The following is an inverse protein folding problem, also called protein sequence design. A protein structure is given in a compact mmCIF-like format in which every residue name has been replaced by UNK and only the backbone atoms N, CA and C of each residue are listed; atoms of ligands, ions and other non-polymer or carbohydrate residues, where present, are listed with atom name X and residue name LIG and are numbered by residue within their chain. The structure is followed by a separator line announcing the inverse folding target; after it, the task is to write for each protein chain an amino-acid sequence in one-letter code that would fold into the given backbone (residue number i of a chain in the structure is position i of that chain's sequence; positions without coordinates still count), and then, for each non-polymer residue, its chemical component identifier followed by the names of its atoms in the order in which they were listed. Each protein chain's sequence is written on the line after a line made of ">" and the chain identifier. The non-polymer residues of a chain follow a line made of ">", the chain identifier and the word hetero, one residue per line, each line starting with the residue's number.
data_IF_646036485735
#
_entry.id   IF_646036485735
#
_cell.length_a   1.000
_cell.length_b   1.000
_cell.length_c   1.000
_cell.angle_alpha   90.00
_cell.angle_beta   90.00
_cell.angle_gamma   90.00
#
_symmetry.space_group_name_H-M   'P 1'
#
loop_
_entity.id
_entity.type
_entity.pdbx_description
1 polymer ?
#
# COMPACT_ATOMS: atom_id res chain seq x y z
N UNK A 1 -14.80 -15.14 -19.45
CA UNK A 1 -14.43 -13.21 -19.33
C UNK A 1 -14.09 -12.86 -18.01
N UNK A 2 -12.83 -12.16 -18.27
CA UNK A 2 -12.24 -11.57 -17.04
C UNK A 2 -13.81 -10.65 -16.46
N UNK A 3 -14.12 -10.60 -15.52
CA UNK A 3 -14.88 -9.42 -14.78
C UNK A 3 -14.24 -8.09 -14.62
N UNK A 4 -14.63 -7.32 -15.39
CA UNK A 4 -13.91 -5.79 -15.14
C UNK A 4 -14.56 -5.00 -14.22
N UNK A 5 -14.10 -4.92 -12.97
CA UNK A 5 -14.97 -4.22 -11.71
C UNK A 5 -14.56 -2.96 -11.85
N UNK A 6 -15.50 -1.90 -10.58
CA UNK A 6 -14.92 -0.74 -9.88
C UNK A 6 -13.95 -1.14 -9.07
N UNK A 7 -12.36 -0.96 -8.95
CA UNK A 7 -11.76 -1.19 -8.02
C UNK A 7 -11.50 0.06 -7.42
N UNK A 8 -10.90 -0.24 -5.93
CA UNK A 8 -10.25 0.80 -5.60
C UNK A 8 -8.83 0.38 -4.29
N UNK A 9 -7.31 1.57 -5.19
CA UNK A 9 -6.64 0.95 -4.46
C UNK A 9 -6.95 1.87 -3.39
N UNK A 10 -6.42 1.21 -1.63
CA UNK A 10 -6.90 1.94 -0.80
C UNK A 10 -4.82 2.27 -0.41
N UNK A 11 -4.39 3.85 -0.40
CA UNK A 11 -3.23 3.50 0.27
C UNK A 11 -3.86 4.57 2.05
N UNK A 12 -3.41 3.00 2.35
CA UNK A 12 -3.68 3.38 4.45
C UNK A 12 -2.31 3.61 4.98
N UNK A 13 -2.46 4.83 5.80
CA UNK A 13 -1.06 5.16 6.66
C UNK A 13 -0.95 5.98 7.17
N UNK A 14 -1.31 5.79 8.42
CA UNK A 14 0.02 6.34 9.45
C UNK A 14 -0.04 6.07 10.41
N UNK A 15 0.78 5.45 11.60
CA UNK A 15 0.79 5.34 12.97
C UNK A 15 0.65 6.34 13.85
N UNK A 16 -0.54 6.76 14.40
CA UNK A 16 -0.67 7.50 15.69
C UNK A 16 0.07 7.32 17.15
N UNK A 17 1.43 7.52 17.35
CA UNK A 17 1.74 7.14 18.57
C UNK A 17 1.26 8.24 19.38
N UNK A 18 0.54 8.03 20.03
CA UNK A 18 0.00 8.90 21.25
C UNK A 18 1.30 9.26 22.21
N UNK A 19 2.19 9.41 21.98
CA UNK A 19 3.21 9.37 23.04
C UNK A 19 5.01 9.97 21.84
N UNK A 20 5.15 11.09 22.55
CA UNK A 20 6.46 11.90 22.75
C UNK A 20 7.38 10.73 21.82
N UNK A 21 8.20 10.52 20.57
CA UNK A 21 9.21 9.67 20.06
C UNK A 21 9.91 9.09 18.72
N UNK A 22 9.14 9.19 18.04
CA UNK A 22 8.99 9.54 16.55
C UNK A 22 8.83 10.67 15.95
N UNK A 23 9.11 11.39 15.21
CA UNK A 23 8.85 12.69 14.67
C UNK A 23 9.38 12.34 13.07
N UNK A 24 9.68 11.55 12.10
CA UNK A 24 10.30 11.43 10.68
C UNK A 24 9.90 10.34 9.87
N UNK A 25 9.53 8.99 9.78
CA UNK A 25 9.98 8.16 9.36
C UNK A 25 8.19 7.41 9.54
N UNK A 26 7.27 7.92 10.10
CA UNK A 26 5.94 6.78 10.44
C UNK A 26 5.02 8.21 9.18
N UNK A 27 5.30 9.15 8.78
CA UNK A 27 4.29 9.48 7.51
C UNK A 27 5.14 8.97 6.42
N UNK A 28 5.93 8.10 5.80
CA UNK A 28 6.11 7.47 4.92
C UNK A 28 6.04 5.83 4.48
N UNK A 29 5.40 5.29 5.76
CA UNK A 29 5.02 3.96 6.02
C UNK A 29 3.65 3.75 5.99
N UNK A 30 3.33 2.91 4.12
CA UNK A 30 1.73 2.80 3.38
C UNK A 30 1.39 1.52 3.38
N UNK A 31 0.41 1.05 3.32
CA UNK A 31 -0.53 -0.03 3.11
C UNK A 31 -0.95 0.45 1.75
N UNK A 32 0.24 -0.48 1.12
CA UNK A 32 -0.91 -0.45 -0.20
C UNK A 32 -1.62 -1.82 -0.56
N UNK A 33 -3.12 -1.69 -0.87
CA UNK A 33 -3.78 -2.67 -1.62
C UNK A 33 -5.25 -2.34 -2.54
N UNK A 34 -5.16 -3.41 -2.92
CA UNK A 34 -6.89 -3.28 -4.20
C UNK A 34 -7.72 -3.71 -3.68
N UNK A 35 -8.97 -3.09 -2.96
CA UNK A 35 -10.67 -3.93 -3.04
C UNK A 35 -11.64 -3.42 -3.93
N UNK A 36 -12.39 -4.81 -4.16
CA UNK A 36 -13.93 -4.27 -4.93
C UNK A 36 -14.89 -4.23 -3.92
N UNK A 37 -14.60 -3.75 -2.74
CA UNK A 37 -15.41 -3.24 -1.78
C UNK A 37 -15.15 -2.27 -0.84
N UNK A 38 -16.12 -1.23 0.01
CA UNK A 38 -15.56 -0.23 0.90
C UNK A 38 -13.83 -0.28 1.81
N UNK A 39 -13.55 0.61 1.36
CA UNK A 39 -12.07 0.38 1.86
C UNK A 39 -12.32 0.51 3.24
N UNK A 40 -13.27 1.54 3.97
CA UNK A 40 -13.38 1.65 5.56
C UNK A 40 -13.85 0.56 6.18
N UNK A 41 -14.32 -0.70 5.78
CA UNK A 41 -14.94 -1.89 5.93
C UNK A 41 -14.02 -2.55 6.37
N UNK A 42 -12.78 -2.29 5.50
CA UNK A 42 -11.38 -3.15 5.51
C UNK A 42 -10.35 -2.64 6.45
N UNK A 43 -10.72 -1.88 6.84
CA UNK A 43 -9.87 -1.05 7.76
C UNK A 43 -10.78 -1.30 8.95
N UNK A 44 -11.67 -0.97 9.44
CA UNK A 44 -12.94 -0.66 10.54
C UNK A 44 -12.07 -2.07 11.57
N UNK A 45 -11.47 -2.76 11.23
CA UNK A 45 -10.92 -3.85 12.43
C UNK A 45 -9.28 -4.30 12.46
N UNK A 46 -8.47 -3.41 11.95
CA UNK A 46 -7.27 -2.75 12.00
C UNK A 46 -6.32 -3.47 13.03
N UNK A 47 -6.72 -2.92 13.94
CA UNK A 47 -6.23 -3.34 15.61
C UNK A 47 -5.89 -4.81 15.92
N UNK A 48 -6.77 -5.49 15.32
CA UNK A 48 -7.48 -6.96 15.61
C UNK A 48 -6.87 -7.68 14.58
N UNK A 49 -6.05 -7.37 13.20
CA UNK A 49 -5.61 -7.75 12.30
C UNK A 49 -3.74 -7.63 12.04
N UNK A 50 -3.88 -8.60 11.93
CA UNK A 50 -1.78 -9.09 12.15
C UNK A 50 -1.73 -8.45 10.56
N UNK A 51 -2.40 -8.33 9.62
CA UNK A 51 -1.98 -7.41 7.86
C UNK A 51 -1.94 -6.19 8.34
N UNK A 52 -2.49 -5.63 9.04
CA UNK A 52 -2.81 -4.51 9.72
C UNK A 52 -1.44 -3.73 11.00
N UNK A 53 -0.48 -5.05 10.84
CA UNK A 53 0.36 -4.66 12.22
C UNK A 53 -0.25 -4.71 13.59
N UNK A 54 -1.31 -4.71 13.82
CA UNK A 54 -2.36 -4.73 14.64
C UNK A 54 -2.57 -3.56 15.56
N UNK A 55 -2.27 -2.54 14.36
CA UNK A 55 -2.32 -0.75 14.89
C UNK A 55 -3.52 -0.11 13.96
N UNK A 56 -3.91 0.75 15.10
CA UNK A 56 -4.60 1.67 14.16
C UNK A 56 -4.03 2.44 12.58
N UNK A 57 -4.81 2.50 11.86
CA UNK A 57 -4.51 3.10 10.50
C UNK A 57 -5.49 4.13 10.04
N UNK A 58 -4.50 4.90 9.74
CA UNK A 58 -5.79 5.78 8.14
C UNK A 58 -5.74 5.46 6.90
N UNK A 59 -7.19 6.25 6.95
CA UNK A 59 -7.19 5.91 5.20
C UNK A 59 -6.66 7.15 4.20
N UNK A 60 -5.44 7.19 4.29
CA UNK A 60 -5.02 9.12 3.17
C UNK A 60 -5.13 8.94 2.39
N UNK A 61 -5.24 7.77 1.26
CA UNK A 61 -5.62 7.87 -0.08
C UNK A 61 -6.56 6.42 -0.70
N UNK A 62 -7.13 7.17 -1.75
CA UNK A 62 -8.59 6.27 -2.16
C UNK A 62 -8.58 6.76 -3.87
N UNK A 63 -8.04 5.35 -4.46
CA UNK A 63 -8.18 5.59 -5.96
C UNK A 63 -9.13 4.66 -6.79
N UNK A 64 -10.19 4.94 -7.24
CA UNK A 64 -10.94 4.43 -8.10
C UNK A 64 -10.31 4.34 -9.17
N UNK A 65 -10.06 2.85 -9.79
CA UNK A 65 -9.19 2.69 -10.97
C UNK A 65 -11.20 1.56 -11.32
N UNK A 66 -11.51 2.23 -12.67
CA UNK A 66 -12.37 1.17 -13.59
C UNK A 66 -11.96 0.62 -14.84
N UNK A 67 -12.13 -0.49 -15.19
CA UNK A 67 -11.97 -1.63 -15.79
C UNK A 67 -10.56 -1.95 -16.07
N UNK A 68 -10.18 -2.84 -15.02
CA UNK A 68 -8.68 -3.20 -14.38
C UNK A 68 -9.07 -4.23 -13.43
N UNK A 69 -8.16 -5.57 -14.13
CA UNK A 69 -7.68 -6.68 -13.58
C UNK A 69 -7.11 -6.53 -12.14
N UNK A 70 -8.12 -6.40 -10.97
CA UNK A 70 -7.55 -6.78 -9.63
C UNK A 70 -5.93 -7.67 -9.20
N UNK A 71 -6.15 -8.38 -9.63
CA UNK A 71 -4.62 -9.44 -9.16
C UNK A 71 -3.27 -8.90 -10.19
N UNK A 72 -3.96 -8.83 -11.46
CA UNK A 72 -2.73 -8.03 -12.02
C UNK A 72 -2.72 -6.73 -11.36
N UNK A 73 -3.11 -5.74 -11.22
CA UNK A 73 -2.57 -4.67 -10.68
C UNK A 73 -1.90 -4.99 -8.87
N UNK A 74 -2.47 -5.79 -8.57
CA UNK A 74 -1.35 -5.82 -7.00
C UNK A 74 -0.53 -6.60 -7.21
N UNK A 75 -0.41 -7.25 -8.04
CA UNK A 75 0.93 -8.01 -8.65
C UNK A 75 1.33 -6.96 -9.11
N UNK A 76 1.57 -5.94 -10.21
CA UNK A 76 2.45 -5.36 -10.35
C UNK A 76 2.95 -4.29 -9.25
N UNK A 77 1.72 -3.66 -8.64
CA UNK A 77 2.25 -2.70 -7.39
C UNK A 77 3.57 -3.27 -6.09
N UNK A 78 3.00 -5.08 -6.21
CA UNK A 78 4.02 -5.90 -5.20
C UNK A 78 5.24 -5.87 -5.67
N UNK A 79 5.69 -5.54 -7.17
CA UNK A 79 6.85 -5.85 -7.64
C UNK A 79 7.44 -4.51 -8.18
N UNK A 80 6.64 -3.58 -8.32
CA UNK A 80 6.68 -2.23 -8.75
C UNK A 80 7.93 -1.51 -7.49
N UNK A 81 7.23 -1.44 -6.14
CA UNK A 81 7.46 -1.43 -4.82
C UNK A 81 8.50 -2.39 -4.30
N UNK A 82 8.70 -3.41 -4.98
CA UNK A 82 9.51 -4.27 -4.28
C UNK A 82 10.71 -4.18 -3.28
N UNK A 83 11.86 -2.80 -4.12
CA UNK A 83 12.91 -2.67 -3.14
C UNK A 83 12.58 -1.87 -1.81
N UNK A 84 11.07 -0.98 -1.91
CA UNK A 84 11.05 0.02 -0.95
C UNK A 84 10.25 -1.12 0.38
N UNK A 85 9.48 -2.49 -0.06
CA UNK A 85 8.81 -3.32 0.96
C UNK A 85 9.27 -3.05 2.66
N UNK A 86 8.61 -3.07 3.38
CA UNK A 86 8.81 -3.45 5.07
C UNK A 86 9.16 -4.35 5.07
N UNK A 87 10.28 -4.94 5.81
CA UNK A 87 10.58 -6.27 6.20
C UNK A 87 10.08 -6.52 7.82
N UNK A 88 9.27 -6.98 8.39
CA UNK A 88 8.44 -6.81 9.05
C UNK A 88 7.81 -8.70 9.30
N UNK A 89 8.03 -9.02 10.52
CA UNK A 89 7.45 -10.49 10.77
C UNK A 89 7.07 -9.91 12.38
N UNK A 90 5.97 -10.29 12.43
CA UNK A 90 5.08 -9.96 13.97
C UNK A 90 4.32 -11.26 14.27
N UNK A 91 4.16 -11.73 15.95
CA UNK A 91 3.49 -12.92 15.68
C UNK A 91 1.79 -12.87 15.65
N UNK A 92 1.10 -13.76 15.40
CA UNK A 92 -0.51 -13.87 15.43
C UNK A 92 -0.74 -14.09 17.10
N UNK A 93 -2.01 -14.21 17.42
CA UNK A 93 -2.92 -13.99 18.42
C UNK A 93 -2.35 -15.68 18.81
N UNK A 94 -1.70 -16.79 18.10
CA UNK A 94 -1.52 -17.96 18.77
C UNK A 94 -0.19 -18.49 18.69
N UNK A 95 0.84 -16.51 18.21
CA UNK A 95 2.26 -16.96 18.43
C UNK A 95 2.67 -17.17 16.89
N UNK A 96 2.10 -17.35 15.73
CA UNK A 96 2.61 -18.13 14.46
C UNK A 96 2.93 -16.99 14.21
N UNK A 97 4.25 -16.73 13.34
CA UNK A 97 4.66 -15.70 12.65
C UNK A 97 3.83 -14.93 11.51
N UNK A 98 3.97 -13.91 11.14
CA UNK A 98 2.47 -13.27 10.43
C UNK A 98 4.29 -12.24 9.75
N UNK A 99 4.14 -12.44 8.09
CA UNK A 99 4.97 -11.55 7.02
C UNK A 99 3.79 -10.62 6.15
N UNK A 100 3.39 -9.45 6.47
CA UNK A 100 2.61 -8.58 5.97
C UNK A 100 3.53 -7.93 4.86
N UNK A 101 3.12 -8.83 3.37
CA UNK A 101 3.49 -8.26 2.07
C UNK A 101 3.40 -6.75 1.37
N UNK A 102 2.60 -5.68 1.96
CA UNK A 102 1.70 -4.60 1.14
C UNK A 102 2.10 -3.54 1.94
N UNK A 103 3.44 -3.61 3.05
CA UNK A 103 3.22 -2.01 3.49
C UNK A 103 4.97 -1.77 3.36
N UNK A 104 5.30 -0.82 2.47
CA UNK A 104 5.71 0.18 1.89
C UNK A 104 6.52 1.32 2.21
N UNK A 105 7.92 1.78 2.74
CA UNK A 105 8.12 2.90 2.82
C UNK A 105 8.45 3.98 1.42
N UNK A 106 6.86 4.05 0.99
CA UNK A 106 7.15 4.96 -0.03
C UNK A 106 6.23 6.00 0.16
N UNK A 107 6.82 7.90 -0.12
CA UNK A 107 6.00 9.04 -0.16
C UNK A 107 4.58 8.84 -0.63
N UNK A 108 3.40 9.53 -0.47
CA UNK A 108 2.73 9.39 -0.95
C UNK A 108 2.67 9.86 -2.22
N UNK A 109 3.35 11.06 -2.43
CA UNK A 109 3.30 11.50 -3.80
C UNK A 109 3.76 10.65 -4.72
N UNK A 110 4.83 9.68 -4.33
CA UNK A 110 4.62 8.79 -5.51
C UNK A 110 3.86 7.77 -5.99
N UNK A 111 3.14 7.50 -5.33
CA UNK A 111 2.00 6.51 -4.92
C UNK A 111 1.33 6.84 -6.24
N UNK A 112 0.62 8.25 -5.29
CA UNK A 112 0.09 9.07 -6.79
C UNK A 112 0.29 9.12 -8.09
N UNK A 113 1.15 9.52 -8.18
CA UNK A 113 2.11 9.40 -9.91
C UNK A 113 2.50 7.96 -10.54
N UNK A 114 2.64 6.77 -9.32
CA UNK A 114 2.62 5.60 -10.24
C UNK A 114 1.05 4.99 -10.59
N UNK A 115 -0.09 5.42 -9.69
CA UNK A 115 -1.46 5.40 -9.83
C UNK A 115 -1.73 6.67 -10.79
N UNK A 116 -1.52 7.61 -11.39
CA UNK A 116 -1.50 8.42 -12.71
C UNK A 116 -1.07 7.56 -13.87
N UNK A 117 0.43 6.86 -13.85
CA UNK A 117 1.01 6.29 -14.87
C UNK A 117 0.06 4.91 -15.30
N UNK A 118 -0.73 4.14 -14.23
CA UNK A 118 -1.19 3.16 -14.38
C UNK A 118 -2.41 2.94 -15.14
N UNK A 119 -2.92 4.30 -14.79
CA UNK A 119 -4.22 4.86 -15.74
C UNK A 119 -4.14 5.48 -17.18
N UNK A 120 -2.83 5.85 -17.50
CA UNK A 120 -2.55 6.40 -18.77
C UNK A 120 -1.22 5.42 -19.44
N UNK A 121 -1.51 4.13 -18.59
CA UNK A 121 -0.54 2.96 -19.23
C UNK A 121 0.70 3.55 -19.50
N UNK A 122 1.53 4.70 -18.70
CA UNK A 122 2.79 5.19 -19.07
C UNK A 122 3.93 4.23 -18.06
N UNK A 123 3.19 3.93 -17.56
CA UNK A 123 3.77 3.06 -16.49
C UNK A 123 5.18 2.30 -16.44
N UNK A 124 5.16 1.47 -17.53
CA UNK A 124 6.07 0.41 -17.96
C UNK A 124 7.53 0.68 -17.99
N UNK A 125 8.20 1.77 -18.69
CA UNK A 125 9.46 1.99 -18.55
C UNK A 125 10.08 3.11 -17.30
N UNK A 126 9.35 2.91 -16.39
CA UNK A 126 9.51 3.74 -15.01
C UNK A 126 10.40 2.30 -13.91
N UNK A 127 11.12 2.86 -13.05
CA UNK A 127 11.56 2.37 -11.70
C UNK A 127 11.22 3.24 -10.76
N UNK A 128 10.49 2.72 -9.53
CA UNK A 128 11.03 3.54 -8.05
C UNK A 128 12.40 3.54 -7.65
N UNK A 129 12.75 4.07 -7.17
CA UNK A 129 14.37 4.24 -6.54
C UNK A 129 14.02 4.88 -5.26
N UNK A 130 14.11 3.90 -4.41
CA UNK A 130 13.76 4.46 -2.53
C UNK A 130 15.03 5.34 -1.85
N UNK A 131 15.93 5.00 -2.40
CA UNK A 131 16.79 6.40 -2.00
C UNK A 131 16.99 8.18 -2.53
N UNK A 132 15.99 8.06 -3.58
CA UNK A 132 15.69 8.91 -3.96
C UNK A 132 14.46 9.72 -3.62
N UNK A 133 13.37 8.59 -3.26
CA UNK A 133 12.01 8.40 -2.98
C UNK A 133 11.75 9.01 -5.07
N UNK A 134 11.86 8.61 -5.87
CA UNK A 134 11.18 9.43 -7.22
C UNK A 134 11.18 8.38 -8.26
N UNK A 135 10.75 8.34 -9.22
CA UNK A 135 10.39 7.60 -10.38
C UNK A 135 11.59 8.01 -11.61
N UNK A 136 12.22 7.00 -12.02
CA UNK A 136 13.32 7.19 -12.95
C UNK A 136 12.63 5.97 -13.89
N UNK A 137 13.37 6.92 -15.28
CA UNK A 137 12.94 5.69 -16.74
C UNK A 137 14.32 4.80 -16.70
N UNK A 138 13.86 3.88 -17.14
CA UNK A 138 14.73 2.55 -17.29
C UNK A 138 15.92 2.99 -18.42
#
# INVERSE_FOLDING_TARGET
>A
ALKQGNETMANIGTFTSNGTGFTGTIDLIHKIGVTGGEVSLRVANAKADPTFLFADVDIVATYKLININRAKLEALLHRFFAAARLDVEIPDRFGRAVKPREWYLVPLHIIDEVVARIKDQSITPYVYSPEKATLSKL
#
